data_IF_963854858771
#
_entry.id   IF_963854858771
#
_cell.length_a   1.000
_cell.length_b   1.000
_cell.length_c   1.000
_cell.angle_alpha   90.00
_cell.angle_beta   90.00
_cell.angle_gamma   90.00
#
_symmetry.space_group_name_H-M   'P 1'
#
loop_
_entity.id
_entity.type
_entity.pdbx_description
1 polymer ?
#
# COMPACT_ATOMS: atom_id res chain seq x y z
N UNK A 1 5.14 27.51 14.47
CA UNK A 1 6.26 26.82 15.12
C UNK A 1 6.75 25.97 14.09
N UNK A 2 8.10 26.81 13.73
CA UNK A 2 8.59 26.67 12.44
C UNK A 2 8.86 25.15 12.14
N UNK A 3 8.00 24.54 11.31
CA UNK A 3 8.74 22.89 10.88
C UNK A 3 9.80 22.61 10.51
N UNK A 4 10.14 24.01 9.96
CA UNK A 4 11.89 23.21 9.17
C UNK A 4 12.73 23.44 10.02
N UNK A 5 13.09 24.22 11.25
CA UNK A 5 13.56 24.53 12.65
C UNK A 5 13.49 22.08 12.83
N UNK A 6 12.50 21.87 12.87
CA UNK A 6 12.45 20.85 13.06
C UNK A 6 12.72 19.20 12.39
N UNK A 7 12.86 19.66 11.18
CA UNK A 7 13.31 18.74 10.41
C UNK A 7 14.79 18.45 10.13
N UNK A 8 15.62 19.55 10.30
CA UNK A 8 17.19 19.37 10.40
C UNK A 8 17.29 19.12 11.88
N UNK A 9 16.72 19.99 12.73
CA UNK A 9 17.31 18.56 14.08
C UNK A 9 16.56 17.55 14.11
N UNK A 10 15.77 17.20 13.77
CA UNK A 10 15.21 15.49 13.53
C UNK A 10 16.57 14.62 13.28
N UNK A 11 17.11 14.71 11.93
CA UNK A 11 18.12 14.62 10.67
C UNK A 11 19.64 14.35 11.64
N UNK A 12 19.79 15.28 12.41
CA UNK A 12 21.02 15.64 13.38
C UNK A 12 20.87 14.39 14.39
N UNK A 13 19.35 14.57 15.27
CA UNK A 13 19.39 13.71 16.32
C UNK A 13 19.46 11.92 15.78
N UNK A 14 18.43 11.54 14.42
CA UNK A 14 19.03 10.22 14.07
C UNK A 14 20.38 10.07 13.38
N UNK A 15 20.87 10.81 13.17
CA UNK A 15 22.31 10.45 13.17
C UNK A 15 23.20 9.85 14.67
N UNK A 16 23.06 10.77 15.45
CA UNK A 16 23.48 10.69 16.62
C UNK A 16 23.39 9.32 17.23
N UNK A 17 21.69 9.10 17.14
CA UNK A 17 21.31 7.92 17.83
C UNK A 17 21.87 6.85 16.86
N UNK A 18 21.86 6.50 15.27
CA UNK A 18 22.67 5.53 14.93
C UNK A 18 24.25 5.20 15.31
N UNK A 19 24.94 6.37 15.22
CA UNK A 19 26.56 6.32 15.36
C UNK A 19 26.10 6.01 16.76
N UNK A 20 25.28 6.24 17.88
CA UNK A 20 25.57 5.51 19.17
C UNK A 20 24.86 3.97 19.29
N UNK A 21 24.45 3.75 18.56
CA UNK A 21 24.22 2.56 19.11
C UNK A 21 24.74 1.56 17.83
N UNK A 22 25.25 2.00 16.41
CA UNK A 22 25.88 0.93 15.90
C UNK A 22 27.72 0.88 16.42
N UNK A 23 27.95 1.78 17.39
CA UNK A 23 29.15 1.82 18.35
C UNK A 23 28.49 0.46 19.52
N UNK A 24 27.34 0.02 20.07
CA UNK A 24 27.10 -0.68 21.14
C UNK A 24 26.90 0.13 22.31
N UNK A 25 27.03 1.47 22.19
CA UNK A 25 27.25 2.16 23.43
C UNK A 25 25.32 2.48 23.98
N UNK A 26 25.05 2.20 25.35
CA UNK A 26 23.95 2.41 25.67
C UNK A 26 23.51 4.18 25.78
N UNK A 27 22.21 4.77 26.49
CA UNK A 27 22.05 5.87 26.74
C UNK A 27 22.85 6.06 27.79
N UNK A 28 22.67 5.32 28.76
CA UNK A 28 23.59 5.91 30.07
C UNK A 28 25.07 5.36 29.87
N UNK A 29 25.72 5.24 29.57
CA UNK A 29 27.33 5.14 29.44
C UNK A 29 27.56 6.32 28.03
N UNK A 30 26.58 6.94 27.54
CA UNK A 30 27.08 8.44 26.54
C UNK A 30 26.57 8.92 27.66
N UNK A 31 25.48 9.07 28.43
CA UNK A 31 25.33 9.82 29.67
C UNK A 31 26.66 10.18 30.66
N UNK A 32 27.16 9.47 30.94
CA UNK A 32 28.30 9.18 31.84
C UNK A 32 29.72 9.55 31.14
N UNK A 33 30.00 9.60 29.99
CA UNK A 33 30.85 9.95 29.39
C UNK A 33 30.80 11.53 28.95
N UNK A 34 29.65 11.99 28.98
CA UNK A 34 29.38 13.44 29.24
C UNK A 34 28.85 14.42 30.35
N UNK A 35 28.49 13.38 31.37
CA UNK A 35 28.70 14.34 32.49
C UNK A 35 27.29 14.66 33.22
N UNK A 36 26.24 13.74 31.94
CA UNK A 36 24.72 14.34 32.16
C UNK A 36 23.86 13.03 32.86
N UNK A 37 22.53 12.84 32.94
CA UNK A 37 21.71 11.74 33.13
C UNK A 37 21.09 11.44 32.27
N UNK A 38 21.29 10.04 32.11
CA UNK A 38 20.02 8.94 31.00
C UNK A 38 19.01 9.79 30.42
N UNK A 39 18.38 10.29 31.55
CA UNK A 39 16.79 10.98 30.89
C UNK A 39 17.39 12.21 30.56
N UNK A 40 18.51 13.10 30.06
CA UNK A 40 18.45 13.85 29.25
C UNK A 40 18.53 13.33 28.24
N UNK A 41 19.70 12.96 28.01
CA UNK A 41 20.03 11.88 26.78
C UNK A 41 18.93 10.93 25.89
N UNK A 42 17.80 10.52 27.06
CA UNK A 42 16.48 10.46 25.99
C UNK A 42 15.91 10.95 25.96
N UNK A 43 15.48 12.58 26.27
CA UNK A 43 14.60 13.37 26.16
C UNK A 43 15.45 14.17 24.84
N UNK A 44 16.28 14.10 24.84
CA UNK A 44 17.41 14.76 23.51
C UNK A 44 17.02 13.56 22.09
N UNK A 45 17.12 12.43 22.05
CA UNK A 45 16.84 11.26 21.27
C UNK A 45 15.20 11.41 20.86
N UNK A 46 14.56 11.58 22.23
CA UNK A 46 12.92 11.86 21.45
C UNK A 46 12.43 13.16 21.21
N UNK A 47 13.20 13.94 21.09
CA UNK A 47 13.20 15.83 20.78
C UNK A 47 12.51 16.17 21.51
N UNK A 48 12.28 15.65 22.56
CA UNK A 48 11.70 16.17 24.27
C UNK A 48 12.70 17.69 24.44
N UNK A 49 13.85 17.25 23.75
CA UNK A 49 14.78 19.08 25.03
C UNK A 49 15.80 19.05 23.63
N UNK A 50 14.94 20.79 23.50
CA UNK A 50 16.48 21.13 22.85
C UNK A 50 17.67 21.14 22.81
N UNK A 51 18.75 20.76 22.05
CA UNK A 51 19.96 19.93 21.53
C UNK A 51 20.52 21.33 21.23
N UNK A 52 21.58 22.19 22.56
CA UNK A 52 22.21 23.06 22.30
C UNK A 52 23.73 22.50 21.45
N UNK A 53 24.32 23.65 20.75
CA UNK A 53 25.81 23.45 19.91
C UNK A 53 26.41 22.33 21.05
N UNK A 54 26.85 23.38 21.96
CA UNK A 54 27.99 22.63 23.16
C UNK A 54 27.30 21.25 23.49
N UNK A 55 26.21 20.82 23.25
CA UNK A 55 25.47 19.83 24.09
C UNK A 55 26.26 18.52 22.60
N UNK A 56 25.70 19.09 21.13
CA UNK A 56 25.84 18.20 20.47
C UNK A 56 27.23 18.10 20.11
N UNK A 57 28.20 18.73 19.95
CA UNK A 57 29.41 18.51 20.43
C UNK A 57 30.30 17.59 21.55
N UNK A 58 29.98 17.69 22.73
CA UNK A 58 30.15 17.09 23.45
C UNK A 58 29.30 15.64 23.51
N UNK A 59 28.07 15.36 22.59
CA UNK A 59 27.95 13.94 22.23
C UNK A 59 28.93 13.51 21.03
N UNK A 60 29.66 14.20 20.51
CA UNK A 60 29.95 13.58 19.10
C UNK A 60 31.36 13.37 19.67
N UNK A 61 32.25 13.98 20.45
CA UNK A 61 33.41 14.09 20.85
C UNK A 61 33.07 12.59 21.97
N UNK A 62 32.23 12.11 22.52
CA UNK A 62 32.42 11.01 23.19
C UNK A 62 32.19 10.06 22.33
N UNK A 63 31.55 10.33 21.41
CA UNK A 63 31.02 9.32 20.23
C UNK A 63 32.60 8.52 19.44
N UNK A 64 33.48 9.60 19.66
CA UNK A 64 35.00 9.78 18.44
C UNK A 64 34.33 10.15 17.42
N UNK A 65 33.61 11.23 17.31
CA UNK A 65 33.11 12.14 15.77
C UNK A 65 33.25 13.45 16.01
N UNK A 66 33.63 13.50 14.31
CA UNK A 66 34.12 15.59 14.45
C UNK A 66 33.04 16.01 13.75
N UNK A 67 32.00 17.07 14.00
CA UNK A 67 30.80 17.91 13.62
C UNK A 67 31.85 18.78 12.50
N UNK A 68 31.02 18.42 11.27
CA UNK A 68 31.19 19.40 10.22
C UNK A 68 30.19 20.55 10.04
N UNK A 69 30.03 21.35 9.70
CA UNK A 69 29.51 22.44 9.10
C UNK A 69 29.42 22.97 7.72
N UNK A 70 28.34 22.23 6.97
CA UNK A 70 28.37 23.02 5.40
C UNK A 70 27.04 23.92 6.02
N UNK A 71 27.09 25.12 5.39
CA UNK A 71 26.18 26.65 4.95
C UNK A 71 25.56 26.41 3.76
N UNK A 72 24.97 25.33 3.05
CA UNK A 72 24.46 25.47 1.84
C UNK A 72 23.38 26.30 1.88
N UNK A 73 23.53 26.97 0.94
CA UNK A 73 21.90 27.86 0.45
C UNK A 73 20.62 27.36 1.20
N UNK A 74 19.93 27.53 1.58
CA UNK A 74 18.46 27.20 1.81
C UNK A 74 18.12 26.79 0.75
N UNK A 75 17.83 26.03 0.04
CA UNK A 75 16.53 25.97 -1.50
C UNK A 75 16.08 26.52 -1.20
N UNK A 76 15.55 26.90 -2.81
CA UNK A 76 14.59 27.80 -3.14
C UNK A 76 12.94 27.19 -2.53
N UNK A 77 12.58 27.50 -1.42
CA UNK A 77 11.87 26.87 -0.90
C UNK A 77 11.01 25.88 -1.36
N UNK A 78 10.21 26.06 -2.93
CA UNK A 78 8.96 25.76 -3.37
C UNK A 78 9.98 24.98 -4.91
N UNK A 79 11.06 24.65 -5.26
CA UNK A 79 11.06 23.79 -6.28
C UNK A 79 11.64 22.25 -6.39
N UNK A 80 10.82 21.31 -6.98
CA UNK A 80 10.92 20.08 -6.88
C UNK A 80 11.16 19.40 -8.12
N UNK A 81 12.11 18.61 -7.85
CA UNK A 81 11.89 17.41 -9.27
C UNK A 81 11.32 16.01 -9.16
N UNK A 82 10.23 15.83 -10.17
CA UNK A 82 9.74 13.92 -9.83
C UNK A 82 10.68 13.51 -10.83
N UNK A 83 11.23 12.68 -10.12
CA UNK A 83 11.87 11.65 -10.81
C UNK A 83 11.96 10.35 -11.21
N UNK A 84 12.08 8.79 -11.68
CA UNK A 84 11.92 7.63 -11.70
C UNK A 84 13.51 7.19 -11.33
N UNK A 85 13.82 6.91 -10.78
CA UNK A 85 15.34 6.51 -9.77
C UNK A 85 16.01 7.93 -10.21
N UNK A 86 16.81 7.89 -10.51
CA UNK A 86 17.81 9.14 -10.23
C UNK A 86 17.17 10.02 -11.78
N UNK A 87 16.63 9.44 -12.38
CA UNK A 87 16.42 10.41 -13.95
C UNK A 87 15.48 11.33 -13.76
N UNK A 88 15.53 12.34 -14.00
CA UNK A 88 14.51 13.84 -13.71
C UNK A 88 13.59 13.83 -14.85
N UNK A 89 12.29 13.72 -14.33
CA UNK A 89 11.25 13.72 -15.72
C UNK A 89 10.28 15.07 -15.57
N UNK A 90 10.12 15.55 -14.38
CA UNK A 90 9.70 17.19 -13.97
C UNK A 90 10.34 18.06 -13.08
N UNK A 91 10.37 19.34 -13.72
CA UNK A 91 10.89 19.94 -12.70
C UNK A 91 9.59 21.54 -12.63
N UNK A 92 9.68 21.66 -11.32
CA UNK A 92 8.20 22.12 -10.68
C UNK A 92 8.16 22.85 -9.37
N UNK A 93 7.03 24.05 -9.06
CA UNK A 93 7.32 24.26 -8.05
C UNK A 93 6.13 23.93 -7.05
N UNK A 94 6.18 23.95 -6.18
CA UNK A 94 5.00 23.17 -5.01
C UNK A 94 4.88 23.98 -3.64
N UNK A 95 3.06 24.91 -3.76
CA UNK A 95 3.03 25.85 -2.94
C UNK A 95 1.63 25.58 -2.62
N UNK A 96 2.04 25.63 -0.80
CA UNK A 96 0.20 25.29 0.12
C UNK A 96 -0.20 26.97 0.31
N UNK A 97 -1.08 27.45 -1.22
CA UNK A 97 -1.80 27.93 -0.67
C UNK A 97 -3.27 28.62 0.33
N UNK A 98 -2.95 27.64 0.81
CA UNK A 98 -4.27 27.98 2.18
C UNK A 98 -5.44 27.17 1.55
N UNK A 99 -6.46 28.34 1.86
CA UNK A 99 -8.18 27.44 0.97
C UNK A 99 -7.83 27.02 -0.29
N UNK A 100 -6.65 27.79 -1.23
CA UNK A 100 -6.76 26.69 -2.75
C UNK A 100 -5.99 25.78 -2.44
N UNK A 101 -5.60 25.19 -1.10
CA UNK A 101 -4.71 23.82 -0.90
C UNK A 101 -3.35 23.95 -2.06
N UNK A 102 -2.84 22.58 -2.07
CA UNK A 102 -1.37 22.54 -3.19
C UNK A 102 -1.53 22.85 -4.35
N UNK A 103 -0.97 23.92 -4.72
CA UNK A 103 -0.97 24.35 -5.84
C UNK A 103 0.68 23.91 -6.57
N UNK A 104 0.28 23.48 -8.37
CA UNK A 104 1.79 23.01 -8.82
C UNK A 104 2.47 23.94 -10.32
N UNK A 105 3.11 24.54 -10.27
CA UNK A 105 3.69 24.88 -11.43
C UNK A 105 4.61 24.26 -12.16
N UNK A 106 4.31 23.47 -13.41
CA UNK A 106 5.50 23.01 -14.26
C UNK A 106 6.77 23.98 -14.87
N UNK A 107 7.90 23.93 -14.53
CA UNK A 107 9.07 24.94 -15.16
C UNK A 107 9.64 23.77 -16.20
N UNK A 108 9.57 22.48 -15.94
CA UNK A 108 10.44 22.04 -17.16
C UNK A 108 9.38 20.69 -17.45
N UNK A 109 9.71 19.74 -18.66
CA UNK A 109 9.26 18.72 -18.82
C UNK A 109 10.08 18.10 -19.73
N UNK A 110 10.82 16.31 -19.41
CA UNK A 110 11.73 15.51 -19.67
C UNK A 110 11.58 15.24 -21.09
N UNK A 111 11.68 15.90 -22.62
CA UNK A 111 10.61 15.40 -23.47
C UNK A 111 11.01 13.89 -24.04
N UNK A 112 12.59 13.15 -23.71
CA UNK A 112 13.15 12.82 -24.39
C UNK A 112 12.72 11.76 -23.67
N UNK A 113 11.69 11.23 -22.09
CA UNK A 113 11.77 10.32 -21.31
C UNK A 113 10.41 10.55 -20.96
N UNK A 114 9.65 10.87 -22.04
CA UNK A 114 7.55 11.02 -22.33
C UNK A 114 7.39 9.58 -21.48
N UNK A 115 7.72 8.37 -22.46
CA UNK A 115 7.81 7.00 -22.28
C UNK A 115 7.73 6.42 -20.59
N UNK A 116 8.60 7.71 -19.63
CA UNK A 116 8.65 7.01 -18.20
C UNK A 116 7.57 7.33 -17.46
N UNK A 117 6.81 8.86 -18.13
CA UNK A 117 5.99 9.29 -17.16
C UNK A 117 4.98 8.93 -16.34
N UNK A 118 4.98 9.30 -15.43
CA UNK A 118 3.45 7.99 -14.77
C UNK A 118 2.56 8.25 -15.73
N UNK A 119 1.66 6.64 -16.21
CA UNK A 119 0.97 6.95 -16.80
C UNK A 119 -0.74 7.22 -16.38
N UNK A 120 -0.78 7.44 -15.03
CA UNK A 120 -2.16 7.63 -14.07
C UNK A 120 -1.93 9.41 -14.06
N UNK A 121 -0.85 10.12 -14.62
CA UNK A 121 -0.87 11.34 -13.98
C UNK A 121 -1.07 12.37 -15.28
N UNK A 122 -1.41 13.02 -15.68
CA UNK A 122 -1.77 14.22 -16.50
C UNK A 122 -0.49 15.26 -16.41
N UNK A 123 -0.05 15.71 -17.12
CA UNK A 123 0.92 16.77 -17.32
C UNK A 123 1.03 18.07 -17.10
N UNK A 124 -0.15 18.39 -16.35
CA UNK A 124 -0.42 19.44 -16.30
C UNK A 124 -0.46 20.22 -14.65
N UNK A 125 -0.36 21.13 -14.21
CA UNK A 125 -0.16 21.62 -12.83
C UNK A 125 -1.30 21.25 -11.86
N UNK A 126 -2.50 20.94 -12.08
CA UNK A 126 -3.22 19.94 -11.84
C UNK A 126 -3.09 18.49 -11.48
N UNK A 127 -2.63 18.17 -13.06
CA UNK A 127 -2.53 16.56 -12.84
C UNK A 127 -1.87 16.38 -12.23
N UNK A 128 -0.59 17.13 -11.74
CA UNK A 128 0.66 16.27 -10.95
C UNK A 128 -0.20 16.74 -9.32
N UNK A 129 -0.40 17.73 -8.94
CA UNK A 129 -1.74 17.85 -7.73
C UNK A 129 -1.97 16.45 -7.24
N UNK A 130 -3.07 16.48 -8.36
CA UNK A 130 -3.80 15.04 -8.24
C UNK A 130 -3.35 13.56 -8.04
N UNK A 131 -1.97 13.59 -8.39
CA UNK A 131 -1.61 12.36 -8.65
C UNK A 131 -0.56 12.21 -7.20
N UNK A 132 -0.16 13.42 -6.97
CA UNK A 132 0.75 13.94 -5.34
C UNK A 132 -0.60 13.44 -4.75
N UNK A 133 -1.61 13.80 -4.53
CA UNK A 133 -2.94 13.77 -3.75
C UNK A 133 -2.81 11.98 -3.12
N UNK A 134 -2.71 11.43 -4.82
CA UNK A 134 -2.94 10.19 -4.66
C UNK A 134 -2.43 9.28 -4.06
N UNK A 135 -1.02 10.17 -3.92
CA UNK A 135 0.65 9.21 -3.54
C UNK A 135 0.38 9.57 -1.95
N UNK A 136 -0.77 10.31 -0.93
CA UNK A 136 -0.66 10.41 0.22
C UNK A 136 -1.51 9.20 1.13
N UNK A 137 -1.66 8.90 2.22
CA UNK A 137 -2.14 8.09 3.14
C UNK A 137 -3.66 8.74 2.91
N UNK A 138 -4.85 8.14 2.96
CA UNK A 138 -6.12 8.34 2.64
C UNK A 138 -6.69 8.40 3.88
N UNK A 139 -7.60 10.12 3.54
CA UNK A 139 -8.12 10.38 5.11
C UNK A 139 -8.68 9.39 6.01
N UNK A 140 -9.18 8.62 5.04
CA UNK A 140 -10.49 7.56 5.69
C UNK A 140 -9.70 6.43 6.62
N UNK A 141 -8.27 6.22 5.63
CA UNK A 141 -7.43 5.07 6.75
C UNK A 141 -7.93 5.12 7.79
N UNK A 142 -7.79 3.71 8.77
CA UNK A 142 -7.87 4.03 10.03
C UNK A 142 -6.53 3.75 10.41
N UNK A 143 -6.47 4.64 11.67
CA UNK A 143 -5.31 5.23 12.59
C UNK A 143 -5.06 6.61 11.48
N UNK A 144 -5.43 6.64 10.40
CA UNK A 144 -4.47 8.21 10.00
C UNK A 144 -4.06 9.23 10.70
N UNK A 145 -4.99 9.59 11.92
CA UNK A 145 -5.00 11.00 12.80
C UNK A 145 -3.34 10.65 13.38
N UNK A 146 -3.27 9.67 14.14
CA UNK A 146 -2.15 8.59 15.09
C UNK A 146 -1.28 8.84 13.79
N UNK A 147 -1.07 8.06 13.13
CA UNK A 147 0.13 8.44 11.98
C UNK A 147 0.72 9.24 11.43
N UNK A 148 -0.17 10.12 11.59
CA UNK A 148 0.28 11.71 11.40
C UNK A 148 0.45 12.21 12.14
N UNK A 149 0.14 12.59 13.54
CA UNK A 149 0.18 12.61 14.59
C UNK A 149 2.08 12.71 15.15
N UNK A 150 2.13 11.24 14.55
CA UNK A 150 3.35 10.73 15.04
C UNK A 150 4.63 11.55 14.49
N UNK A 151 4.37 11.97 13.01
CA UNK A 151 5.60 12.97 12.19
C UNK A 151 4.75 14.26 12.57
N UNK A 152 3.80 14.87 13.74
CA UNK A 152 3.72 16.27 13.56
C UNK A 152 3.26 17.07 12.31
N UNK A 153 2.49 16.18 11.92
CA UNK A 153 1.51 16.35 10.03
C UNK A 153 0.31 16.33 10.58
N UNK A 154 -0.78 17.01 9.38
CA UNK A 154 -2.14 16.89 9.42
C UNK A 154 -2.42 16.36 8.11
N UNK A 155 -3.56 15.77 7.93
CA UNK A 155 -4.56 15.09 6.54
C UNK A 155 -4.34 16.51 5.73
N UNK A 156 -4.75 17.32 5.90
CA UNK A 156 -4.84 18.49 4.93
C UNK A 156 -3.25 18.68 4.58
N UNK A 157 -2.74 18.43 5.49
CA UNK A 157 -0.95 18.81 5.23
C UNK A 157 -0.10 18.08 3.63
N UNK A 158 -0.70 17.70 2.38
CA UNK A 158 -0.14 17.38 1.90
C UNK A 158 1.00 17.17 1.32
N UNK A 159 1.79 18.57 0.93
CA UNK A 159 3.12 19.12 1.21
C UNK A 159 4.16 18.90 2.08
N UNK A 160 3.57 19.01 3.46
CA UNK A 160 4.19 17.64 4.29
C UNK A 160 4.89 16.78 4.23
N UNK A 161 3.40 16.19 4.45
CA UNK A 161 3.68 14.65 4.21
C UNK A 161 4.66 14.22 2.84
N UNK A 162 4.60 14.70 1.86
CA UNK A 162 5.28 14.61 1.09
C UNK A 162 6.89 15.14 1.28
N UNK A 163 7.21 16.24 1.96
CA UNK A 163 7.88 16.54 1.73
C UNK A 163 9.09 15.50 2.90
N UNK A 164 8.14 14.95 4.31
CA UNK A 164 8.54 13.64 5.11
C UNK A 164 8.89 12.32 3.85
N UNK A 165 7.74 11.55 3.29
CA UNK A 165 7.74 10.55 2.96
C UNK A 165 8.22 10.73 1.19
N UNK A 166 8.69 11.41 0.29
CA UNK A 166 9.13 11.58 -0.78
C UNK A 166 8.30 11.48 -1.88
N UNK A 167 7.54 11.34 -1.84
CA UNK A 167 6.10 10.66 -2.71
C UNK A 167 6.54 9.16 -3.02
N UNK A 168 7.35 8.30 -2.14
CA UNK A 168 7.52 7.29 -2.10
C UNK A 168 6.21 6.33 -2.11
N UNK A 169 6.97 5.05 -2.92
CA UNK A 169 5.70 4.19 -3.06
C UNK A 169 6.31 2.61 -3.19
N UNK A 170 5.51 1.71 -2.62
CA UNK A 170 5.54 0.07 -2.69
C UNK A 170 4.77 -0.15 -4.15
N UNK A 171 4.71 0.53 -5.02
CA UNK A 171 3.97 -0.03 -5.86
C UNK A 171 4.66 0.95 -7.40
N UNK A 172 5.57 1.36 -6.92
CA UNK A 172 6.70 2.19 -8.12
C UNK A 172 7.81 2.25 -7.66
N UNK A 173 8.55 2.83 -8.41
CA UNK A 173 9.48 3.98 -7.93
C UNK A 173 10.07 5.61 -8.70
N UNK A 174 8.49 5.92 -8.45
CA UNK A 174 8.46 7.57 -8.89
C UNK A 174 9.31 8.05 -7.50
N UNK A 175 9.55 9.45 -7.18
CA UNK A 175 9.95 10.25 -6.05
C UNK A 175 9.85 11.30 -6.20
N UNK A 176 9.49 12.17 -5.62
CA UNK A 176 9.90 13.88 -5.67
C UNK A 176 10.52 14.59 -4.43
N UNK A 177 11.50 14.88 -4.81
CA UNK A 177 12.75 15.69 -4.12
C UNK A 177 12.98 17.28 -4.43
N UNK A 178 13.62 18.12 -3.50
CA UNK A 178 13.57 19.65 -3.99
C UNK A 178 14.40 19.71 -4.91
N UNK A 179 14.94 20.86 -5.71
CA UNK A 179 15.67 20.30 -7.25
C UNK A 179 17.28 20.48 -6.87
N UNK A 180 17.60 21.10 -5.09
CA UNK A 180 19.05 20.82 -5.15
C UNK A 180 19.47 19.47 -4.05
N UNK A 181 18.76 18.46 -4.02
CA UNK A 181 18.69 17.34 -3.18
C UNK A 181 19.65 16.28 -3.94
N UNK A 182 21.18 15.81 -2.69
CA UNK A 182 22.10 15.18 -3.49
C UNK A 182 22.07 13.69 -2.99
N UNK A 183 20.90 13.16 -2.17
CA UNK A 183 20.38 12.00 -2.53
C UNK A 183 20.02 11.25 -3.31
N UNK A 184 20.24 9.91 -3.78
CA UNK A 184 20.51 8.83 -4.55
C UNK A 184 18.82 8.37 -4.36
N UNK A 185 18.14 7.76 -5.37
CA UNK A 185 16.91 6.70 -5.06
C UNK A 185 17.41 5.94 -4.79
N UNK A 186 18.52 4.74 -4.63
CA UNK A 186 19.01 3.36 -3.96
C UNK A 186 19.31 4.02 -2.16
N UNK A 187 19.24 5.04 -2.02
CA UNK A 187 19.58 5.59 -0.60
C UNK A 187 17.88 5.55 0.28
N UNK A 188 17.13 5.28 -0.52
CA UNK A 188 15.52 5.65 -0.05
C UNK A 188 14.51 5.02 -0.22
N UNK A 189 14.82 4.30 -1.58
CA UNK A 189 14.09 3.87 -2.05
C UNK A 189 12.90 2.43 -0.73
N UNK A 190 11.92 2.19 -1.02
CA UNK A 190 11.30 1.33 -0.16
C UNK A 190 11.32 0.13 -0.18
N UNK A 191 12.05 -0.32 -1.30
CA UNK A 191 12.55 -1.97 -1.60
C UNK A 191 13.57 -2.09 -0.71
N UNK A 192 15.05 -1.65 -1.04
CA UNK A 192 15.79 -2.16 -0.50
C UNK A 192 16.07 -1.59 0.85
N UNK A 193 15.70 -0.33 1.50
CA UNK A 193 15.37 0.65 2.84
C UNK A 193 14.81 -0.09 3.67
N UNK A 194 15.22 0.00 5.07
CA UNK A 194 14.54 -0.41 6.29
C UNK A 194 13.61 0.51 6.23
N UNK A 195 11.85 -0.01 6.66
CA UNK A 195 10.88 0.82 7.02
C UNK A 195 11.09 1.20 8.56
N UNK A 196 10.22 2.36 9.29
CA UNK A 196 10.02 2.28 10.70
C UNK A 196 9.06 1.58 11.36
N UNK A 197 9.32 0.66 11.78
CA UNK A 197 9.17 -0.33 12.82
C UNK A 197 7.73 0.30 13.29
N UNK A 198 7.93 1.87 14.01
CA UNK A 198 7.07 2.60 14.87
C UNK A 198 6.14 3.04 13.89
N UNK A 199 6.28 3.38 13.13
CA UNK A 199 5.29 3.88 12.26
C UNK A 199 4.03 2.65 11.41
N UNK A 200 4.75 1.35 11.19
CA UNK A 200 4.08 0.23 11.15
C UNK A 200 3.49 -0.93 12.35
N UNK A 201 3.46 0.12 13.57
CA UNK A 201 3.13 -0.67 14.74
C UNK A 201 1.79 0.68 15.23
N UNK A 202 2.33 1.83 14.77
CA UNK A 202 0.83 2.78 14.81
C UNK A 202 0.04 2.28 13.67
N UNK A 203 0.31 2.41 12.36
CA UNK A 203 -0.69 2.11 11.19
C UNK A 203 -1.30 0.54 11.44
N UNK A 204 -1.11 -0.40 12.72
CA UNK A 204 -1.63 -1.15 12.69
C UNK A 204 -2.29 -1.79 14.21
N UNK A 205 -1.87 -0.85 14.82
CA UNK A 205 -2.98 -1.14 15.96
C UNK A 205 -3.07 0.67 16.52
N UNK A 206 -2.49 1.56 16.06
CA UNK A 206 -3.25 2.79 16.61
C UNK A 206 -2.46 3.37 17.61
N UNK A 207 -1.58 2.41 18.01
CA UNK A 207 -0.68 2.59 19.31
C UNK A 207 0.71 3.03 19.31
N UNK A 208 1.12 4.24 19.58
CA UNK A 208 2.57 4.32 19.27
C UNK A 208 2.92 5.43 20.32
N UNK A 209 4.45 5.48 20.84
CA UNK A 209 4.88 6.62 21.76
C UNK A 209 4.91 7.73 19.93
N UNK A 210 4.87 8.54 20.52
CA UNK A 210 6.09 9.61 20.13
C UNK A 210 7.57 9.55 19.55
N UNK A 211 7.61 9.08 18.53
CA UNK A 211 8.76 8.96 17.93
C UNK A 211 9.66 9.94 17.74
N UNK A 212 11.11 10.04 17.77
CA UNK A 212 12.18 10.19 17.03
C UNK A 212 11.76 10.36 15.36
N UNK A 213 13.22 10.88 15.10
CA UNK A 213 13.62 10.93 13.57
C UNK A 213 12.99 9.82 12.86
N UNK A 214 11.85 9.93 11.61
CA UNK A 214 11.67 8.93 11.00
C UNK A 214 12.36 9.21 9.32
N UNK A 215 12.84 7.82 8.87
CA UNK A 215 13.22 7.96 7.76
C UNK A 215 12.20 7.64 7.00
N UNK A 216 11.87 7.87 5.64
CA UNK A 216 10.59 6.68 5.22
C UNK A 216 9.90 5.80 5.31
N UNK A 217 8.91 6.08 5.17
CA UNK A 217 7.55 4.81 5.18
C UNK A 217 6.94 4.62 4.39
N UNK A 218 6.23 3.01 3.90
CA UNK A 218 5.31 2.53 3.43
C UNK A 218 3.92 3.36 3.33
N UNK A 219 3.89 3.41 5.21
CA UNK A 219 2.83 3.88 5.30
C UNK A 219 2.16 5.08 5.28
N UNK A 220 2.55 5.96 5.07
CA UNK A 220 2.69 7.12 4.19
C UNK A 220 1.89 7.28 2.96
N UNK A 221 1.91 6.32 2.05
CA UNK A 221 1.71 5.79 0.59
C UNK A 221 0.63 5.08 0.78
N UNK A 222 0.31 3.81 1.96
CA UNK A 222 -0.42 2.82 1.64
C UNK A 222 -2.02 3.28 1.45
N UNK A 223 -2.43 2.69 0.49
CA UNK A 223 -4.42 3.09 0.33
C UNK A 223 -4.81 2.07 0.85
N UNK A 224 -6.40 2.17 1.14
CA UNK A 224 -7.54 1.51 1.61
C UNK A 224 -7.14 1.55 3.19
N UNK A 225 -8.84 1.72 3.56
CA UNK A 225 -8.87 1.56 4.90
C UNK A 225 -9.05 1.13 6.45
N UNK A 226 -8.42 -0.23 6.13
CA UNK A 226 -8.60 -1.50 7.13
C UNK A 226 -7.13 -1.31 7.96
N UNK A 227 -6.81 -1.28 8.97
CA UNK A 227 -5.46 -1.22 9.79
C UNK A 227 -4.42 -2.05 9.10
N UNK A 228 -3.76 -1.87 8.17
CA UNK A 228 -2.64 -2.57 7.52
C UNK A 228 -0.83 -1.89 8.19
N UNK A 229 -0.02 -2.90 7.86
CA UNK A 229 1.16 -2.41 8.08
C UNK A 229 1.92 -2.90 7.16
N UNK A 230 3.25 -2.66 6.45
CA UNK A 230 4.06 -3.14 5.88
C UNK A 230 5.23 -3.85 6.69
N UNK A 231 5.07 -4.86 6.32
CA UNK A 231 7.10 -5.21 6.87
C UNK A 231 8.03 -6.24 6.15
N UNK A 232 9.53 -5.61 6.56
CA UNK A 232 10.58 -6.05 5.81
C UNK A 232 10.92 -7.60 6.66
N UNK A 233 10.88 -7.95 6.18
CA UNK A 233 11.31 -9.99 6.86
C UNK A 233 12.11 -9.99 5.78
N UNK A 234 13.06 -11.13 6.66
CA UNK A 234 14.46 -11.92 5.95
C UNK A 234 14.32 -12.74 4.32
N UNK A 235 12.77 -12.54 4.38
CA UNK A 235 12.38 -13.18 2.92
C UNK A 235 12.10 -12.60 1.99
N UNK A 236 11.60 -10.87 1.82
CA UNK A 236 10.92 -9.99 1.23
C UNK A 236 10.61 -9.00 1.90
N UNK A 237 9.42 -8.42 1.36
CA UNK A 237 8.33 -6.86 2.18
C UNK A 237 7.29 -7.97 2.23
N UNK A 238 6.34 -7.66 2.93
CA UNK A 238 4.87 -8.29 3.22
C UNK A 238 4.22 -7.29 3.74
N UNK A 239 3.29 -7.30 3.52
CA UNK A 239 1.84 -6.67 3.79
C UNK A 239 1.19 -7.15 5.24
N UNK A 240 0.78 -6.99 5.80
CA UNK A 240 -0.19 -7.54 7.22
C UNK A 240 -1.36 -6.44 6.90
N UNK A 241 -2.39 -7.52 6.94
CA UNK A 241 -3.92 -6.66 6.73
C UNK A 241 -4.52 -7.24 7.64
N UNK A 242 -5.31 -6.56 8.50
CA UNK A 242 -6.24 -6.89 9.77
C UNK A 242 -7.79 -6.67 9.05
N UNK A 243 -8.58 -6.97 9.83
CA UNK A 243 -10.24 -7.01 9.76
C UNK A 243 -10.84 -5.63 9.98
N UNK A 244 -11.76 -5.68 9.99
CA UNK A 244 -12.36 -4.47 10.60
C UNK A 244 -13.05 -4.90 11.96
N UNK A 245 -13.75 -4.24 12.48
CA UNK A 245 -13.88 -4.18 14.50
C UNK A 245 -14.91 -2.99 15.00
N UNK A 246 -15.51 -3.92 15.75
CA UNK A 246 -16.68 -3.03 17.17
C UNK A 246 -18.30 -3.57 16.20
N UNK A 247 -18.31 -4.99 15.69
CA UNK A 247 -19.20 -5.73 15.29
C UNK A 247 -18.87 -7.19 15.48
N UNK A 248 -20.25 -7.83 15.17
CA UNK A 248 -20.78 -9.08 16.06
C UNK A 248 -19.72 -9.82 14.54
N UNK A 249 -20.41 -9.68 13.27
CA UNK A 249 -19.63 -10.00 12.02
C UNK A 249 -18.49 -9.27 11.54
N UNK A 250 -17.30 -8.90 11.95
CA UNK A 250 -16.17 -7.85 11.84
C UNK A 250 -14.88 -9.20 11.99
N UNK A 251 -14.26 -8.54 11.34
CA UNK A 251 -12.66 -9.22 11.83
C UNK A 251 -12.62 -10.60 10.75
N UNK A 252 -13.57 -10.78 9.93
CA UNK A 252 -13.43 -11.99 8.47
C UNK A 252 -12.50 -11.80 7.56
N UNK A 253 -12.17 -10.30 6.88
CA UNK A 253 -11.39 -10.15 5.92
C UNK A 253 -10.01 -10.87 5.79
N UNK A 254 -9.16 -11.32 7.32
CA UNK A 254 -8.47 -11.70 6.72
C UNK A 254 -8.58 -13.54 6.38
N UNK A 255 -9.46 -14.68 6.70
CA UNK A 255 -9.81 -15.35 6.54
C UNK A 255 -10.31 -15.32 4.64
N UNK A 256 -11.26 -14.60 4.66
CA UNK A 256 -11.58 -14.41 3.18
C UNK A 256 -10.60 -14.50 2.20
N UNK A 257 -9.65 -13.39 2.68
CA UNK A 257 -8.07 -13.24 1.68
C UNK A 257 -7.70 -15.16 1.58
N UNK A 258 -7.06 -15.63 2.59
CA UNK A 258 -7.05 -16.56 3.01
C UNK A 258 -7.41 -17.75 1.95
N UNK A 259 -9.18 -17.84 2.42
CA UNK A 259 -9.60 -19.01 1.72
C UNK A 259 -9.76 -18.76 0.27
N UNK A 260 -10.27 -17.27 -0.12
CA UNK A 260 -10.63 -16.94 -1.40
C UNK A 260 -8.95 -17.43 -2.60
N UNK A 261 -8.07 -17.05 -2.01
CA UNK A 261 -6.85 -17.22 -2.48
C UNK A 261 -6.34 -19.01 -2.85
N UNK A 262 -7.05 -19.66 -2.34
CA UNK A 262 -7.18 -21.13 -2.48
C UNK A 262 -8.14 -21.59 -3.50
N UNK A 263 -9.32 -20.97 -3.30
CA UNK A 263 -10.10 -21.00 -5.03
C UNK A 263 -9.12 -20.53 -6.57
N UNK A 264 -8.75 -19.22 -6.14
CA UNK A 264 -8.07 -18.57 -7.27
C UNK A 264 -7.12 -19.72 -7.98
N UNK A 265 -6.37 -20.19 -7.07
CA UNK A 265 -5.13 -21.47 -7.47
C UNK A 265 -5.80 -22.16 -7.65
N UNK A 266 -6.89 -23.05 -7.36
CA UNK A 266 -7.64 -24.19 -8.12
C UNK A 266 -8.06 -24.12 -9.27
N UNK A 267 -8.26 -22.48 -9.81
CA UNK A 267 -8.84 -22.23 -10.94
C UNK A 267 -7.84 -22.04 -12.17
N UNK A 268 -6.25 -21.68 -11.50
CA UNK A 268 -5.45 -21.81 -11.46
C UNK A 268 -5.12 -20.27 -12.66
N UNK A 269 -5.64 -19.65 -11.57
CA UNK A 269 -5.38 -17.76 -11.61
C UNK A 269 -4.01 -17.14 -11.32
N UNK A 270 -3.30 -16.55 -11.56
CA UNK A 270 -2.37 -15.95 -11.56
C UNK A 270 -2.93 -15.68 -10.25
N UNK A 271 -2.39 -15.67 -9.43
CA UNK A 271 -3.04 -14.85 -7.76
C UNK A 271 -2.16 -14.86 -6.72
N UNK A 272 -2.23 -13.35 -5.61
CA UNK A 272 -1.36 -13.39 -4.46
C UNK A 272 -2.05 -14.36 -3.90
N UNK A 273 -0.38 -14.82 -3.00
CA UNK A 273 -1.04 -16.08 -1.91
C UNK A 273 -1.24 -15.39 -0.68
N UNK A 274 -1.66 -15.70 -0.06
CA UNK A 274 -2.06 -15.31 1.57
C UNK A 274 -1.84 -16.23 2.57
N UNK A 275 -1.47 -16.25 3.88
CA UNK A 275 -1.29 -17.07 4.88
C UNK A 275 -1.90 -16.50 6.03
N UNK A 276 -2.00 -16.76 7.39
CA UNK A 276 -2.87 -15.96 8.48
C UNK A 276 -1.24 -15.86 9.71
N UNK A 277 -1.71 -14.62 10.14
CA UNK A 277 -0.04 -14.54 11.09
C UNK A 277 -1.01 -13.40 12.03
N UNK A 278 -0.47 -13.92 13.75
CA UNK A 278 -1.52 -12.44 14.42
C UNK A 278 0.33 -11.67 14.84
N UNK A 279 -0.31 -10.22 14.94
CA UNK A 279 0.80 -9.65 15.41
C UNK A 279 0.26 -7.89 16.25
N UNK A 280 0.76 -8.19 17.20
CA UNK A 280 0.56 -8.16 18.38
C UNK A 280 -0.83 -8.15 18.86
N UNK A 281 -1.18 -9.27 18.84
CA UNK A 281 -2.75 -10.15 19.69
C UNK A 281 -3.32 -9.69 18.06
N UNK A 282 -3.46 -8.95 17.04
CA UNK A 282 -4.71 -9.17 15.74
C UNK A 282 -3.93 -9.54 14.81
N UNK A 283 -5.28 -10.65 14.35
CA UNK A 283 -5.25 -11.57 13.15
C UNK A 283 -4.91 -11.03 11.60
N UNK A 284 -3.79 -11.36 11.15
CA UNK A 284 -3.73 -10.30 9.90
C UNK A 284 -3.89 -11.31 8.86
N UNK A 285 -4.19 -11.13 7.35
CA UNK A 285 -3.98 -11.87 6.27
C UNK A 285 -2.62 -11.09 6.08
N UNK A 286 -1.68 -12.13 5.88
CA UNK A 286 -0.12 -11.79 4.95
C UNK A 286 -0.21 -12.16 3.38
N UNK A 287 0.47 -11.07 2.80
CA UNK A 287 0.93 -11.24 1.87
C UNK A 287 2.73 -10.76 1.22
N UNK A 288 3.10 -11.66 0.18
CA UNK A 288 4.10 -10.82 -0.33
C UNK A 288 3.91 -10.02 -1.11
N UNK A 289 4.53 -8.70 -1.37
CA UNK A 289 4.39 -7.81 -2.13
C UNK A 289 4.55 -8.58 -3.79
N UNK A 290 4.21 -7.82 -4.63
CA UNK A 290 4.01 -8.38 -6.03
C UNK A 290 4.88 -7.28 -7.00
N UNK A 291 5.24 -6.41 -6.88
CA UNK A 291 6.22 -5.22 -6.98
C UNK A 291 7.84 -5.16 -6.66
N UNK A 292 8.15 -4.48 -7.43
CA UNK A 292 9.98 -4.27 -6.99
C UNK A 292 9.92 -3.31 -7.95
N UNK A 293 11.54 -3.03 -7.35
CA UNK A 293 12.51 -1.71 -7.69
C UNK A 293 11.91 -1.56 -9.16
N UNK A 294 11.83 -2.69 -10.48
CA UNK A 294 11.91 -2.43 -11.40
C UNK A 294 10.34 -3.00 -12.05
N UNK A 295 9.72 -3.03 -11.35
CA UNK A 295 8.16 -3.67 -11.85
C UNK A 295 6.73 -2.81 -11.01
N UNK A 296 6.36 -1.58 -11.94
CA UNK A 296 5.46 -0.67 -10.88
C UNK A 296 3.74 -1.55 -11.25
N UNK A 297 3.05 -1.21 -10.26
CA UNK A 297 1.55 -1.47 -9.86
C UNK A 297 0.83 -0.29 -10.46
N UNK A 298 -0.04 -0.30 -11.59
CA UNK A 298 -0.78 0.56 -11.85
C UNK A 298 -2.15 0.20 -11.77
N UNK A 299 -3.37 0.42 -10.85
CA UNK A 299 -4.66 0.32 -10.70
C UNK A 299 -5.35 0.64 -12.04
N UNK A 300 -5.75 0.05 -12.39
CA UNK A 300 -6.91 0.32 -13.72
C UNK A 300 -8.09 1.65 -13.90
N UNK A 301 -8.63 1.79 -12.38
CA UNK A 301 -9.29 3.18 -12.36
C UNK A 301 -8.49 4.31 -12.88
N UNK A 302 -7.32 4.33 -12.60
CA UNK A 302 -6.09 5.90 -12.43
C UNK A 302 -6.19 5.68 -14.08
N UNK A 303 -6.14 4.88 -14.91
CA UNK A 303 -5.99 5.00 -16.27
C UNK A 303 -7.21 5.12 -17.06
N UNK A 304 -7.85 4.36 -17.20
CA UNK A 304 -9.24 4.22 -17.24
C UNK A 304 -10.23 4.66 -16.83
N UNK A 305 -11.01 6.16 -16.85
CA UNK A 305 -11.48 7.04 -15.69
C UNK A 305 -12.76 6.86 -16.33
N UNK A 306 -13.51 6.26 -17.48
CA UNK A 306 -14.74 6.27 -17.97
C UNK A 306 -15.04 5.23 -19.09
N UNK A 307 -16.32 5.05 -19.06
CA UNK A 307 -16.73 3.69 -19.88
C UNK A 307 -17.04 2.24 -18.83
N UNK A 308 -16.35 2.25 -17.98
CA UNK A 308 -16.61 1.11 -16.86
C UNK A 308 -16.04 -0.04 -17.49
N UNK A 309 -16.47 -1.16 -16.93
CA UNK A 309 -15.90 -2.31 -17.31
C UNK A 309 -15.23 -2.88 -18.82
N UNK A 310 -16.29 -2.61 -19.81
CA UNK A 310 -16.06 -2.73 -20.76
C UNK A 310 -14.94 -1.80 -21.88
N UNK A 311 -14.69 -0.55 -20.89
CA UNK A 311 -13.72 0.17 -21.37
C UNK A 311 -12.29 -0.10 -20.84
N UNK A 312 -12.52 -1.12 -19.77
CA UNK A 312 -10.79 -1.50 -19.29
C UNK A 312 -10.72 -3.17 -19.77
N UNK A 313 -11.89 -3.72 -20.47
CA UNK A 313 -11.62 -4.81 -21.57
C UNK A 313 -10.82 -4.64 -22.52
N UNK A 314 -11.15 -3.46 -23.23
CA UNK A 314 -11.08 -2.86 -24.72
C UNK A 314 -9.20 -2.47 -24.11
N UNK A 315 -9.35 -1.47 -23.07
CA UNK A 315 -7.83 -1.47 -22.77
C UNK A 315 -6.64 -2.57 -22.42
N UNK A 316 -6.94 -3.29 -21.65
CA UNK A 316 -6.77 -4.61 -21.95
C UNK A 316 -6.36 -5.57 -23.14
N UNK A 317 -6.94 -5.49 -24.32
CA UNK A 317 -7.07 -5.82 -25.40
C UNK A 317 -5.76 -5.39 -26.31
N UNK A 318 -6.12 -4.02 -26.37
CA UNK A 318 -5.39 -3.06 -27.13
C UNK A 318 -3.42 -2.66 -26.36
N UNK A 319 -3.83 -2.85 -25.11
CA UNK A 319 -2.57 -2.80 -24.81
C UNK A 319 -1.65 -3.72 -24.38
N UNK A 320 -2.10 -5.42 -23.46
CA UNK A 320 -1.34 -6.17 -23.42
C UNK A 320 -1.76 -7.61 -24.15
N UNK A 321 -3.30 -7.22 -25.09
CA UNK A 321 -3.40 -8.18 -26.07
C UNK A 321 -4.57 -9.02 -25.85
N UNK A 322 -5.06 -10.46 -26.09
CA UNK A 322 -6.25 -11.29 -25.91
C UNK A 322 -5.87 -12.02 -24.74
N UNK A 323 -4.65 -12.30 -24.29
CA UNK A 323 -4.18 -13.34 -22.89
C UNK A 323 -4.76 -12.38 -22.10
N UNK A 324 -4.39 -11.12 -21.88
CA UNK A 324 -4.51 -10.51 -20.81
C UNK A 324 -6.21 -10.39 -20.84
N UNK A 325 -6.70 -9.93 -21.82
CA UNK A 325 -8.42 -10.04 -21.25
C UNK A 325 -8.88 -11.47 -21.13
N UNK A 326 -8.53 -12.18 -21.34
CA UNK A 326 -8.21 -13.82 -20.98
C UNK A 326 -8.24 -13.91 -19.22
N UNK A 327 -7.16 -13.42 -18.97
CA UNK A 327 -7.07 -13.03 -17.65
C UNK A 327 -7.98 -12.50 -16.70
N UNK A 328 -8.76 -11.53 -17.09
CA UNK A 328 -9.42 -10.22 -16.91
C UNK A 328 -10.57 -10.76 -16.36
N UNK A 329 -11.35 -11.78 -17.60
CA UNK A 329 -12.20 -12.44 -17.85
C UNK A 329 -12.45 -13.93 -16.25
N UNK A 330 -11.23 -14.21 -16.53
CA UNK A 330 -10.94 -15.45 -15.45
C UNK A 330 -11.13 -14.72 -14.07
N UNK A 331 -10.52 -13.38 -13.50
CA UNK A 331 -10.68 -12.98 -12.57
C UNK A 331 -12.40 -12.67 -12.20
N UNK A 332 -12.84 -11.85 -13.32
CA UNK A 332 -14.33 -11.59 -12.89
C UNK A 332 -15.69 -13.42 -12.51
N UNK A 333 -14.42 -13.99 -13.35
CA UNK A 333 -15.30 -15.17 -13.27
C UNK A 333 -15.28 -16.15 -11.75
N UNK A 334 -13.94 -15.85 -11.45
CA UNK A 334 -13.65 -15.71 -9.83
C UNK A 334 -14.25 -15.40 -8.57
N UNK A 335 -14.48 -13.84 -9.11
CA UNK A 335 -15.39 -12.45 -8.40
C UNK A 335 -16.97 -13.57 -8.07
N UNK A 336 -17.28 -13.95 -9.42
CA UNK A 336 -18.60 -14.71 -9.11
C UNK A 336 -18.52 -15.47 -8.86
N UNK A 337 -17.72 -16.41 -8.24
CA UNK A 337 -17.47 -17.85 -7.09
C UNK A 337 -17.58 -16.99 -6.01
N UNK A 338 -16.76 -16.19 -5.86
CA UNK A 338 -16.68 -15.98 -4.29
C UNK A 338 -17.36 -14.85 -3.61
N UNK A 339 -18.15 -14.29 -4.42
CA UNK A 339 -18.94 -13.12 -4.49
C UNK A 339 -18.32 -12.09 -3.93
N UNK A 340 -17.37 -11.48 -4.15
CA UNK A 340 -16.61 -9.98 -4.35
C UNK A 340 -17.07 -8.51 -4.80
N UNK A 341 -17.42 -8.24 -3.31
CA UNK A 341 -18.07 -7.20 -3.67
C UNK A 341 -17.30 -6.31 -3.52
N UNK A 342 -16.13 -6.16 -3.29
CA UNK A 342 -15.52 -5.05 -3.83
C UNK A 342 -13.61 -4.63 -4.92
N UNK A 343 -14.33 -5.25 -6.00
CA UNK A 343 -13.33 -6.03 -6.82
C UNK A 343 -14.02 -4.80 -7.88
N UNK A 344 -13.64 -3.35 -7.38
CA UNK A 344 -13.61 -2.19 -8.33
C UNK A 344 -12.15 -1.75 -8.47
N UNK A 345 -12.38 -0.43 -9.33
CA UNK A 345 -10.95 -0.25 -10.74
C UNK A 345 -9.78 -0.11 -9.52
N UNK A 346 -9.55 -0.30 -8.25
CA UNK A 346 -8.87 0.35 -7.71
C UNK A 346 -8.00 -1.24 -7.65
N UNK A 347 -8.51 -2.12 -7.32
CA UNK A 347 -8.23 -3.85 -6.66
C UNK A 347 -8.03 -4.88 -8.16
N UNK A 348 -7.84 -4.29 -9.21
CA UNK A 348 -7.21 -4.89 -10.29
C UNK A 348 -6.38 -3.67 -10.90
N UNK A 349 -5.68 -4.26 -11.80
CA UNK A 349 -4.42 -3.51 -12.82
C UNK A 349 -3.59 -3.89 -13.65
N UNK A 350 -2.56 -3.25 -13.86
CA UNK A 350 -1.11 -3.55 -14.74
C UNK A 350 -0.18 -3.34 -14.25
N UNK A 351 0.67 -4.30 -14.79
CA UNK A 351 2.04 -4.16 -14.30
C UNK A 351 2.96 -3.54 -15.66
N UNK A 352 3.97 -2.61 -15.20
CA UNK A 352 4.97 -2.27 -15.94
C UNK A 352 6.20 -2.01 -15.56
N UNK A 353 7.49 -2.04 -16.73
CA UNK A 353 8.66 -2.27 -16.55
C UNK A 353 8.82 -0.70 -15.99
N UNK A 354 9.50 -0.35 -14.97
CA UNK A 354 10.14 1.31 -14.67
C UNK A 354 11.32 1.31 -15.98
N UNK A 355 12.11 0.59 -16.01
CA UNK A 355 13.05 1.11 -17.18
C UNK A 355 12.97 1.37 -18.56
N UNK A 356 11.81 0.87 -18.86
CA UNK A 356 11.07 1.15 -20.34
C UNK A 356 9.96 1.78 -20.40
N UNK A 357 9.16 1.99 -19.35
CA UNK A 357 7.92 2.52 -19.24
C UNK A 357 7.04 1.47 -19.90
N UNK A 358 7.08 0.54 -20.50
CA UNK A 358 6.13 -0.65 -21.16
C UNK A 358 5.34 -1.44 -19.76
N UNK A 359 4.34 -1.48 -20.44
CA UNK A 359 3.18 -2.20 -19.79
C UNK A 359 3.72 -3.66 -19.94
N UNK A 360 3.48 -4.86 -18.94
CA UNK A 360 4.43 -6.27 -19.19
C UNK A 360 3.13 -7.29 -19.09
N UNK A 361 2.23 -6.72 -17.87
CA UNK A 361 1.18 -7.90 -17.79
C UNK A 361 -0.02 -7.09 -16.99
N UNK A 362 -1.42 -7.86 -16.80
CA UNK A 362 -2.06 -7.96 -15.66
C UNK A 362 -1.37 -7.85 -14.47
N UNK A 363 -1.87 -7.49 -13.23
CA UNK A 363 -1.40 -7.98 -11.84
C UNK A 363 -1.80 -8.84 -11.62
N UNK A 364 -1.27 -9.69 -10.51
CA UNK A 364 -1.96 -10.93 -10.11
C UNK A 364 -3.32 -10.56 -9.76
N UNK A 365 -3.94 -11.43 -9.02
CA UNK A 365 -5.64 -11.39 -8.46
C UNK A 365 -4.93 -10.95 -6.64
N UNK A 366 -5.41 -10.00 -6.36
CA UNK A 366 -5.63 -9.92 -4.79
C UNK A 366 -6.29 -8.90 -4.16
N UNK A 367 -6.48 -8.87 -3.08
CA UNK A 367 -7.99 -8.18 -2.49
C UNK A 367 -9.26 -8.66 -2.45
N UNK A 368 -9.58 -9.88 -1.81
CA UNK A 368 -10.55 -10.43 -1.62
C UNK A 368 -10.82 -10.81 -0.31
N UNK A 369 -10.89 -9.61 0.61
CA UNK A 369 -11.27 -9.28 2.09
C UNK A 369 -12.72 -9.58 2.12
N UNK A 370 -13.50 -9.08 1.10
CA UNK A 370 -14.90 -8.80 0.99
C UNK A 370 -15.35 -9.44 0.07
N UNK A 371 -15.20 -11.13 0.78
CA UNK A 371 -16.12 -11.97 -0.57
C UNK A 371 -16.31 -13.11 0.68
N UNK A 372 -16.92 -13.76 0.13
CA UNK A 372 -17.29 -15.23 0.77
C UNK A 372 -17.86 -15.47 2.00
N UNK A 373 -18.86 -14.11 2.07
CA UNK A 373 -19.55 -13.76 3.04
C UNK A 373 -19.33 -13.21 4.08
N UNK A 374 -18.18 -12.48 4.17
CA UNK A 374 -17.57 -12.43 5.28
C UNK A 374 -18.40 -11.57 6.44
N UNK A 375 -19.20 -10.62 5.73
CA UNK A 375 -20.17 -9.95 7.09
C UNK A 375 -21.06 -10.61 7.63
N UNK A 376 -21.41 -12.16 6.91
CA UNK A 376 -23.20 -12.43 7.01
C UNK A 376 -22.77 -13.00 8.69
N UNK A 377 -24.28 -12.71 9.25
CA UNK A 377 -24.06 -13.09 10.35
C UNK A 377 -24.05 -14.91 10.75
N UNK A 378 -23.85 -15.37 11.71
CA UNK A 378 -24.04 -17.04 11.88
C UNK A 378 -25.89 -17.28 11.33
N UNK A 379 -26.87 -16.32 11.64
CA UNK A 379 -28.10 -17.30 10.90
C UNK A 379 -28.17 -16.73 9.38
N UNK A 380 -27.12 -15.94 9.01
CA UNK A 380 -27.16 -16.27 7.07
C UNK A 380 -26.87 -17.58 6.89
N UNK A 381 -26.05 -18.04 7.27
CA UNK A 381 -25.53 -19.34 7.36
C UNK A 381 -26.27 -20.87 7.15
N UNK A 382 -27.97 -20.15 7.34
CA UNK A 382 -28.74 -21.53 7.38
C UNK A 382 -29.47 -21.23 6.33
N UNK A 383 -29.29 -20.13 5.54
CA UNK A 383 -29.27 -20.22 3.85
C UNK A 383 -28.88 -19.34 3.30
N UNK A 384 -27.51 -19.34 3.01
CA UNK A 384 -26.35 -18.48 1.88
C UNK A 384 -26.70 -18.13 0.95
N UNK A 385 -27.83 -18.87 0.09
CA UNK A 385 -28.81 -18.75 -1.09
C UNK A 385 -29.31 -18.17 -1.09
N UNK A 386 -30.27 -17.59 0.11
CA UNK A 386 -31.18 -16.44 -0.03
C UNK A 386 -30.40 -15.13 0.33
N UNK A 387 -28.96 -15.37 1.64
CA UNK A 387 -28.07 -14.66 1.46
C UNK A 387 -27.51 -13.74 0.35
N UNK A 388 -26.95 -14.57 -0.06
CA UNK A 388 -26.39 -14.51 -1.87
C UNK A 388 -26.82 -13.77 -2.50
N UNK A 389 -28.64 -13.63 -2.77
CA UNK A 389 -29.66 -12.74 -3.74
C UNK A 389 -29.21 -11.42 -3.04
N UNK A 390 -29.04 -11.29 -2.15
CA UNK A 390 -28.51 -9.37 -1.48
C UNK A 390 -27.24 -9.00 -1.82
N UNK A 391 -26.66 -9.62 -2.55
CA UNK A 391 -25.26 -9.43 -2.60
C UNK A 391 -24.86 -9.05 -3.80
N UNK A 392 -24.36 -7.73 -4.29
CA UNK A 392 -23.80 -7.25 -5.44
C UNK A 392 -22.75 -7.04 -6.10
N UNK A 393 -21.97 -7.06 -7.23
CA UNK A 393 -21.09 -6.94 -7.67
C UNK A 393 -20.14 -5.35 -6.92
N UNK A 394 -19.53 -4.79 -7.31
CA UNK A 394 -18.47 -3.33 -7.25
C UNK A 394 -19.22 -2.82 -8.46
N UNK A 395 -19.70 -3.16 -9.11
CA UNK A 395 -20.53 -2.60 -10.89
C UNK A 395 -21.85 -2.47 -10.44
N UNK A 396 -22.65 -2.56 -9.34
CA UNK A 396 -23.65 -3.11 -9.53
C UNK A 396 -24.77 -3.51 -10.81
N UNK A 397 -24.04 -4.86 -10.78
CA UNK A 397 -24.32 -5.74 -12.14
C UNK A 397 -24.66 -7.14 -11.23
N UNK A 398 -25.19 -7.64 -11.36
CA UNK A 398 -25.47 -9.15 -10.79
C UNK A 398 -24.74 -9.87 -11.28
N UNK A 399 -23.90 -11.05 -10.30
CA UNK A 399 -22.78 -11.73 -10.25
C UNK A 399 -23.06 -12.95 -11.21
N UNK A 400 -24.35 -13.04 -11.97
CA UNK A 400 -24.59 -14.22 -13.04
C UNK A 400 -24.69 -13.50 -14.45
N UNK A 401 -25.35 -12.40 -14.06
CA UNK A 401 -25.31 -11.14 -15.82
C UNK A 401 -23.27 -11.19 -15.65
N UNK A 402 -22.82 -10.99 -14.72
CA UNK A 402 -21.16 -10.24 -15.21
C UNK A 402 -20.69 -11.83 -16.03
N UNK A 403 -21.09 -12.96 -14.97
CA UNK A 403 -20.50 -14.63 -15.66
C UNK A 403 -20.92 -14.43 -17.12
N UNK A 404 -22.17 -14.32 -17.24
CA UNK A 404 -22.79 -14.76 -18.71
C UNK A 404 -22.43 -13.46 -19.54
N UNK A 405 -22.09 -12.63 -19.62
CA UNK A 405 -21.23 -11.90 -20.42
C UNK A 405 -20.02 -12.09 -20.96
N UNK A 406 -19.32 -12.47 -19.71
CA UNK A 406 -17.70 -12.91 -20.04
C UNK A 406 -17.19 -14.02 -20.07
N UNK A 407 -18.10 -14.97 -19.94
CA UNK A 407 -17.13 -16.74 -19.29
C UNK A 407 -17.36 -16.84 -21.24
N UNK A 408 -16.17 -16.99 -21.34
CA UNK A 408 -15.73 -18.72 -22.49
C UNK A 408 -15.27 -19.92 -22.03
N UNK A 409 -14.67 -21.11 -23.29
CA UNK A 409 -14.74 -21.78 -23.14
C UNK A 409 -13.38 -22.03 -21.92
N UNK A 410 -12.60 -21.56 -21.44
CA UNK A 410 -11.33 -21.28 -20.74
C UNK A 410 -11.74 -21.24 -19.26
N UNK A 411 -13.17 -20.14 -19.42
CA UNK A 411 -13.50 -19.70 -17.67
C UNK A 411 -14.45 -21.31 -17.21
N UNK A 412 -15.12 -21.78 -18.50
CA UNK A 412 -15.85 -23.11 -17.48
C UNK A 412 -14.99 -23.81 -17.47
N UNK A 413 -14.04 -24.24 -18.05
CA UNK A 413 -12.56 -25.19 -17.99
C UNK A 413 -11.98 -24.80 -16.22
N UNK A 414 -11.98 -23.54 -16.11
CA UNK A 414 -11.39 -23.24 -14.73
C UNK A 414 -12.33 -23.26 -13.81
N UNK A 415 -13.79 -23.09 -13.77
CA UNK A 415 -14.81 -23.28 -13.10
C UNK A 415 -15.16 -25.05 -13.09
N UNK A 416 -14.87 -25.92 -13.87
CA UNK A 416 -14.95 -27.45 -13.58
C UNK A 416 -13.99 -27.83 -12.54
N UNK A 417 -12.61 -27.39 -13.05
CA UNK A 417 -11.64 -27.73 -11.35
C UNK A 417 -12.06 -27.66 -10.09
N UNK A 418 -12.96 -27.06 -9.91
CA UNK A 418 -13.94 -26.39 -8.20
C UNK A 418 -14.65 -27.45 -7.93
N UNK A 419 -15.12 -28.59 -8.56
CA UNK A 419 -16.06 -29.23 -8.19
C UNK A 419 -15.25 -30.57 -7.36
N UNK A 420 -15.84 -30.66 -6.34
CA UNK A 420 -15.25 -31.27 -5.31
C UNK A 420 -14.35 -30.57 -4.23
N UNK A 421 -14.01 -29.38 -4.69
CA UNK A 421 -13.24 -28.50 -4.09
C UNK A 421 -13.58 -28.79 -2.48
N UNK A 422 -12.71 -28.53 -1.78
CA UNK A 422 -12.68 -27.89 -0.10
C UNK A 422 -11.76 -27.24 0.21
N UNK A 423 -11.59 -26.18 1.26
CA UNK A 423 -10.44 -25.70 1.69
C UNK A 423 -9.94 -26.22 2.73
N UNK A 424 -8.23 -26.33 2.70
CA UNK A 424 -6.98 -26.87 3.16
C UNK A 424 -7.15 -25.94 4.41
N UNK A 425 -7.56 -26.33 5.86
CA UNK A 425 -7.45 -25.34 6.94
C UNK A 425 -6.40 -24.78 7.01
N UNK A 426 -6.27 -23.83 7.67
CA UNK A 426 -5.07 -23.25 8.39
C UNK A 426 -4.47 -23.91 9.95
N UNK A 427 -3.15 -24.26 10.08
CA UNK A 427 -2.61 -25.04 11.30
C UNK A 427 -3.48 -23.91 12.46
N UNK A 428 -3.38 -23.10 12.67
CA UNK A 428 -3.35 -22.35 13.97
C UNK A 428 -5.06 -21.39 13.74
N UNK A 429 -5.51 -21.03 12.58
CA UNK A 429 -6.75 -20.10 12.78
C UNK A 429 -7.25 -20.32 11.46
N UNK A 430 -8.69 -20.52 11.98
CA UNK A 430 -10.00 -20.84 11.05
C UNK A 430 -10.68 -20.46 11.68
N UNK A 431 -11.85 -20.10 10.49
CA UNK A 431 -13.28 -19.97 10.78
C UNK A 431 -13.80 -21.37 11.52
N UNK A 432 -15.17 -21.23 12.64
CA UNK A 432 -15.81 -21.91 12.61
C UNK A 432 -16.32 -22.75 11.54
N UNK A 433 -16.17 -24.13 11.70
CA UNK A 433 -16.04 -25.56 10.44
C UNK A 433 -17.34 -25.53 10.34
N UNK A 434 -18.85 -24.99 10.74
CA UNK A 434 -19.84 -25.10 10.37
C UNK A 434 -19.75 -24.14 9.12
N UNK A 435 -19.54 -22.85 9.78
CA UNK A 435 -19.27 -21.61 8.79
C UNK A 435 -18.49 -21.93 6.95
N UNK A 436 -17.52 -22.77 7.65
CA UNK A 436 -16.31 -23.39 6.27
C UNK A 436 -17.21 -24.46 5.36
N UNK A 437 -17.75 -25.33 6.22
CA UNK A 437 -19.08 -26.06 5.46
C UNK A 437 -19.87 -25.77 4.80
N UNK A 438 -20.90 -24.83 5.19
CA UNK A 438 -22.01 -24.20 4.66
C UNK A 438 -21.08 -22.86 3.18
N UNK A 439 -19.93 -22.70 3.49
CA UNK A 439 -19.14 -21.78 2.32
C UNK A 439 -18.69 -22.99 1.00
N UNK A 440 -18.46 -24.14 1.75
CA UNK A 440 -17.90 -25.69 0.69
C UNK A 440 -19.22 -25.67 -0.12
N UNK A 441 -20.39 -26.09 0.72
CA UNK A 441 -21.74 -26.57 -0.41
C UNK A 441 -21.88 -25.40 -1.24
N UNK A 442 -21.87 -23.88 -0.45
CA UNK A 442 -22.43 -23.11 -1.43
C UNK A 442 -21.77 -23.17 -3.20
N UNK A 443 -19.89 -22.71 -2.81
CA UNK A 443 -19.15 -22.84 -3.68
C UNK A 443 -19.65 -24.18 -4.39
N UNK A 444 -19.86 -25.08 -4.57
CA UNK A 444 -20.00 -26.84 -4.94
C UNK A 444 -21.63 -26.31 -6.08
N UNK A 445 -22.73 -25.64 -5.12
CA UNK A 445 -23.96 -25.13 -5.89
C UNK A 445 -23.50 -24.31 -6.86
N UNK A 446 -22.70 -23.23 -6.22
CA UNK A 446 -22.49 -21.93 -7.51
C UNK A 446 -21.67 -22.75 -8.69
N UNK A 447 -20.83 -23.47 -8.42
CA UNK A 447 -20.38 -24.02 -9.94
C UNK A 447 -21.12 -24.80 -10.49
N UNK A 448 -21.85 -25.51 -10.12
CA UNK A 448 -23.08 -26.24 -10.98
C UNK A 448 -23.81 -25.12 -11.40
N UNK A 449 -24.41 -24.35 -10.67
CA UNK A 449 -25.20 -23.46 -11.14
C UNK A 449 -24.79 -22.76 -12.54
N UNK A 450 -23.13 -21.79 -12.49
CA UNK A 450 -22.74 -21.00 -13.22
C UNK A 450 -22.66 -21.72 -14.56
N UNK A 451 -22.46 -23.37 -14.03
CA UNK A 451 -21.80 -24.17 -15.25
C UNK A 451 -22.94 -24.74 -16.23
N UNK A 452 -24.08 -24.85 -15.44
CA UNK A 452 -25.86 -24.82 -16.01
C UNK A 452 -25.96 -23.43 -16.75
N UNK A 453 -26.27 -22.42 -16.46
CA UNK A 453 -26.71 -21.20 -17.22
C UNK A 453 -25.49 -21.25 -18.24
N UNK A 454 -24.79 -21.89 -18.49
CA UNK A 454 -23.88 -21.23 -19.41
C UNK A 454 -24.12 -22.20 -21.04
N UNK A 455 -24.79 -22.93 -20.54
CA UNK A 455 -24.86 -24.56 -20.94
C UNK A 455 -26.55 -23.99 -22.44
N UNK A 456 -27.46 -23.29 -21.34
CA UNK A 456 -28.68 -22.94 -21.66
C UNK A 456 -28.48 -21.66 -22.59
N UNK A 457 -27.60 -21.03 -22.52
CA UNK A 457 -27.19 -19.61 -23.05
C UNK A 457 -26.20 -19.64 -24.44
N UNK A 458 -25.46 -20.45 -24.47
CA UNK A 458 -25.04 -21.04 -25.71
C UNK A 458 -25.68 -22.55 -26.45
#
# INVERSE_FOLDING_TARGET
MDFKFDNQRNDIIAKLIETRTGQGITQQELADRIGTKKSAISRIENGQQNLSLDMLIKICDALGKKIEFDLADAPSDNMYELRIFDEPLIKLSLENRGLDGLVCDIKWVNQDKMDLMPLDMEITGKGVVKWLESRVIPKNRQFVDEILKTLGLSHNDTKGIIDVCKGLSLNDSYWIVPKDFKGKFADYNLYENPFSDILSLVAYTGQGQSAGVFTTSPELTTNGMLPKAWRSKKNGIYLYKGGTSGAANAGNEPYSEFYACQIAKKMGLNCVRYDLEKWKGILASICKIFTDINTSYIPIGRIVREGGLNACIDYYRDELGENAVEQLKSMLVFDSVIYNEDRHFGNFGVLRDNATGKLTAPAPVFDNGISLFNYAMPEDFNDLEEYAKTRMSAYNIDFDEIFLSIAGKKQVAQLRKLIGFTFKRHKSYNLPEERLAAIEEFIQKRVRHLLAVYKTNK
#
